data_IF_076713050493
#
_entry.id   IF_076713050493
#
_cell.length_a   1.000
_cell.length_b   1.000
_cell.length_c   1.000
_cell.angle_alpha   90.00
_cell.angle_beta   90.00
_cell.angle_gamma   90.00
#
_symmetry.space_group_name_H-M   'P 1'
#
loop_
_entity.id
_entity.type
_entity.pdbx_description
1 polymer ?
#
# COMPACT_ATOMS: atom_id res chain seq x y z
N UNK A 1 3.35 -34.77 -29.29
CA UNK A 1 2.88 -34.03 -28.89
C UNK A 1 2.40 -33.07 -27.37
N UNK A 2 3.85 -33.87 -26.58
CA UNK A 2 3.64 -33.77 -25.13
C UNK A 2 4.58 -32.64 -24.55
N UNK A 3 5.13 -32.01 -25.73
CA UNK A 3 6.35 -30.92 -25.61
C UNK A 3 5.72 -29.46 -25.14
N UNK A 4 4.47 -29.39 -26.10
CA UNK A 4 3.49 -27.97 -25.84
C UNK A 4 2.75 -27.96 -24.47
N UNK A 5 3.05 -29.47 -23.56
CA UNK A 5 2.19 -29.03 -22.21
C UNK A 5 2.43 -29.02 -20.93
N UNK A 6 3.67 -29.51 -21.17
CA UNK A 6 5.12 -28.81 -20.20
C UNK A 6 5.52 -27.60 -19.70
N UNK A 7 5.80 -27.10 -21.02
CA UNK A 7 5.61 -25.29 -21.04
C UNK A 7 4.34 -24.41 -20.24
N UNK A 8 3.14 -25.29 -20.72
CA UNK A 8 2.09 -24.66 -19.48
C UNK A 8 1.71 -24.77 -18.04
N UNK A 9 1.71 -25.98 -17.69
CA UNK A 9 2.08 -26.29 -16.71
C UNK A 9 3.36 -25.99 -15.74
N UNK A 10 4.28 -25.89 -16.58
CA UNK A 10 5.94 -25.02 -15.92
C UNK A 10 5.37 -23.92 -15.76
N UNK A 11 4.88 -22.72 -16.57
CA UNK A 11 4.61 -21.40 -17.17
C UNK A 11 3.92 -21.23 -15.30
N UNK A 12 2.28 -21.94 -15.67
CA UNK A 12 1.95 -21.70 -14.44
C UNK A 12 2.08 -21.55 -12.82
N UNK A 13 3.02 -23.04 -13.26
CA UNK A 13 3.93 -23.09 -11.51
C UNK A 13 4.81 -22.65 -11.29
N UNK A 14 5.20 -21.78 -12.07
CA UNK A 14 6.24 -20.82 -12.18
C UNK A 14 5.98 -19.35 -12.01
N UNK A 15 4.42 -19.30 -12.44
CA UNK A 15 3.85 -17.74 -12.02
C UNK A 15 3.24 -18.04 -10.37
N UNK A 16 2.73 -18.98 -10.24
CA UNK A 16 2.53 -19.11 -8.47
C UNK A 16 3.97 -19.25 -7.83
N UNK A 17 4.96 -19.07 -8.30
CA UNK A 17 6.02 -19.04 -7.63
C UNK A 17 6.40 -17.54 -7.82
N UNK A 18 6.63 -16.96 -8.78
CA UNK A 18 7.12 -15.67 -8.86
C UNK A 18 6.44 -14.48 -8.23
N UNK A 19 6.24 -14.41 -6.82
CA UNK A 19 6.17 -13.20 -6.39
C UNK A 19 7.73 -13.20 -6.25
N UNK A 20 9.14 -14.02 -5.97
CA UNK A 20 9.98 -14.11 -6.28
C UNK A 20 11.31 -14.03 -7.31
N UNK A 21 10.87 -14.38 -8.44
CA UNK A 21 12.13 -14.14 -9.90
C UNK A 21 11.46 -13.55 -10.50
N UNK A 22 12.38 -11.91 -10.88
CA UNK A 22 12.96 -11.75 -12.16
C UNK A 22 11.62 -10.42 -12.40
N UNK A 23 12.02 -9.22 -11.76
CA UNK A 23 11.66 -7.81 -12.74
C UNK A 23 12.36 -7.91 -14.07
N UNK A 24 11.32 -8.59 -15.29
CA UNK A 24 11.30 -7.73 -16.45
C UNK A 24 11.78 -6.48 -16.63
N UNK A 25 12.63 -5.99 -17.51
CA UNK A 25 13.38 -5.38 -17.32
C UNK A 25 12.27 -4.06 -17.68
N UNK A 26 12.23 -3.47 -16.73
CA UNK A 26 10.64 -2.80 -16.44
C UNK A 26 11.65 -1.58 -17.70
N UNK A 27 11.02 -1.42 -18.51
CA UNK A 27 12.05 -0.34 -19.21
C UNK A 27 10.70 0.96 -18.97
N UNK A 28 11.70 1.78 -18.36
CA UNK A 28 11.40 3.05 -17.67
C UNK A 28 10.18 3.67 -17.52
N UNK A 29 9.59 3.87 -16.74
CA UNK A 29 8.27 4.60 -16.68
C UNK A 29 8.34 5.95 -17.27
N UNK A 30 8.01 5.69 -18.54
CA UNK A 30 7.97 7.11 -19.14
C UNK A 30 6.72 6.92 -20.05
N UNK A 31 6.03 6.04 -20.04
CA UNK A 31 4.82 5.61 -21.07
C UNK A 31 3.92 6.43 -19.92
N UNK A 32 3.43 7.53 -21.16
CA UNK A 32 1.88 7.98 -19.88
C UNK A 32 0.74 6.44 -20.58
N UNK A 33 0.15 6.96 -19.15
CA UNK A 33 -0.96 5.98 -18.48
C UNK A 33 -1.79 5.70 -19.89
N UNK A 34 -1.80 4.54 -20.34
CA UNK A 34 -2.69 3.88 -21.28
C UNK A 34 -4.25 4.27 -20.72
N UNK A 35 -4.98 5.05 -21.48
CA UNK A 35 -6.45 5.03 -21.07
C UNK A 35 -7.19 3.97 -21.12
N UNK A 36 -8.31 3.72 -19.93
CA UNK A 36 -9.10 2.10 -20.31
C UNK A 36 -9.99 1.78 -21.49
N UNK A 37 -10.78 2.92 -21.95
CA UNK A 37 -10.83 2.60 -23.55
C UNK A 37 -10.39 2.58 -24.46
N UNK A 38 -8.92 2.35 -24.79
CA UNK A 38 -7.64 1.84 -25.60
C UNK A 38 -7.43 0.53 -25.25
N UNK A 39 -7.31 0.30 -23.09
CA UNK A 39 -7.47 -1.21 -22.96
C UNK A 39 -8.11 -1.63 -23.44
N UNK A 40 -9.45 -1.39 -23.15
CA UNK A 40 -10.56 -2.20 -23.34
C UNK A 40 -10.89 -2.61 -25.25
N UNK A 41 -10.14 -1.36 -25.91
CA UNK A 41 -10.24 -1.96 -27.65
C UNK A 41 -8.77 -2.77 -28.28
N UNK A 42 -8.31 -3.05 -27.27
CA UNK A 42 -6.67 -3.99 -27.22
C UNK A 42 -7.39 -5.53 -26.86
N UNK A 43 -8.09 -5.59 -25.65
CA UNK A 43 -8.45 -6.49 -25.32
C UNK A 43 -9.63 -7.85 -26.19
N UNK A 44 -10.70 -6.67 -26.43
CA UNK A 44 -11.92 -6.56 -27.45
C UNK A 44 -11.36 -7.14 -29.04
N UNK A 45 -10.13 -7.02 -28.82
CA UNK A 45 -9.56 -6.87 -30.66
C UNK A 45 -9.11 -8.10 -30.98
N UNK A 46 -8.76 -8.47 -32.19
CA UNK A 46 -8.25 -9.68 -32.83
C UNK A 46 -7.02 -9.66 -32.82
N UNK A 47 -6.23 -8.80 -32.91
CA UNK A 47 -5.02 -8.87 -32.79
C UNK A 47 -4.12 -9.72 -31.29
N UNK A 48 -3.50 -10.79 -31.59
CA UNK A 48 -3.03 -11.54 -30.16
C UNK A 48 -1.57 -10.67 -29.31
N UNK A 49 -0.97 -9.93 -30.22
CA UNK A 49 0.01 -9.24 -29.74
C UNK A 49 -0.79 -8.17 -29.13
N UNK A 50 -1.61 -7.41 -29.76
CA UNK A 50 -2.29 -5.83 -28.94
C UNK A 50 -2.80 -6.66 -27.66
N UNK A 51 -3.20 -7.65 -27.35
CA UNK A 51 -4.15 -8.52 -26.15
C UNK A 51 -3.08 -8.84 -25.41
N UNK A 52 -1.71 -9.30 -25.63
CA UNK A 52 -0.72 -9.52 -25.02
C UNK A 52 -0.35 -7.85 -24.30
N UNK A 53 -0.14 -7.33 -24.45
CA UNK A 53 0.38 -6.09 -24.81
C UNK A 53 -0.33 -5.51 -23.38
N UNK A 54 -1.96 -5.44 -23.84
CA UNK A 54 -2.31 -5.01 -22.49
C UNK A 54 -2.75 -5.94 -21.64
N UNK A 55 -2.68 -7.14 -21.19
CA UNK A 55 -2.49 -8.17 -20.35
C UNK A 55 -1.10 -7.82 -19.64
N UNK A 56 0.00 -7.30 -20.01
CA UNK A 56 1.16 -7.06 -19.65
C UNK A 56 1.31 -5.47 -19.03
N UNK A 57 0.06 -4.40 -19.57
CA UNK A 57 0.39 -3.29 -19.40
C UNK A 57 -1.01 -2.91 -17.64
N UNK A 58 -1.95 -4.01 -17.78
CA UNK A 58 -2.74 -4.28 -16.90
C UNK A 58 -2.24 -4.35 -15.34
N UNK A 59 -2.60 -3.56 -14.51
CA UNK A 59 -2.34 -3.50 -13.07
C UNK A 59 -3.61 -3.97 -12.09
N UNK A 60 -3.36 -4.29 -11.10
CA UNK A 60 -4.26 -4.91 -10.13
C UNK A 60 -5.45 -3.70 -9.89
N UNK A 61 -5.49 -2.37 -10.04
CA UNK A 61 -6.38 -1.32 -10.11
C UNK A 61 -7.31 -1.00 -11.37
N UNK A 62 -6.51 -1.55 -12.75
CA UNK A 62 -7.70 -1.43 -13.67
C UNK A 62 -8.16 -1.91 -13.86
N UNK A 63 -8.24 -3.55 -13.27
CA UNK A 63 -9.11 -4.39 -13.52
C UNK A 63 -10.35 -4.63 -12.70
N UNK A 64 -10.71 -3.54 -11.67
CA UNK A 64 -11.16 -3.45 -10.68
C UNK A 64 -12.67 -2.37 -11.42
N UNK A 65 -12.00 -2.36 -12.80
CA UNK A 65 -13.11 -0.87 -13.83
C UNK A 65 -13.92 -2.34 -14.39
N UNK A 66 -15.50 -1.88 -14.36
CA UNK A 66 -16.58 -3.23 -14.77
C UNK A 66 -15.86 -3.13 -16.59
N UNK A 67 -15.42 -2.02 -17.53
CA UNK A 67 -15.12 -2.42 -18.55
C UNK A 67 -13.97 -3.36 -19.17
N UNK A 68 -13.42 -3.22 -18.19
CA UNK A 68 -11.94 -4.12 -18.61
C UNK A 68 -12.56 -5.43 -17.77
N UNK A 69 -13.11 -5.96 -16.62
CA UNK A 69 -13.46 -7.06 -16.69
C UNK A 69 -14.64 -8.10 -17.51
N UNK A 70 -15.72 -7.00 -17.92
CA UNK A 70 -16.61 -7.35 -19.43
C UNK A 70 -15.25 -7.74 -20.63
N UNK A 71 -14.05 -6.81 -20.75
CA UNK A 71 -13.53 -7.29 -21.98
C UNK A 71 -12.56 -8.39 -21.75
N UNK A 72 -12.04 -8.65 -20.46
CA UNK A 72 -11.39 -9.52 -20.37
C UNK A 72 -12.21 -11.13 -19.85
N UNK A 73 -13.39 -10.90 -19.89
CA UNK A 73 -14.69 -12.32 -19.86
C UNK A 73 -14.69 -12.30 -21.62
N UNK A 74 -14.86 -11.53 -22.30
CA UNK A 74 -15.28 -11.90 -23.90
C UNK A 74 -13.80 -12.40 -24.92
N UNK A 75 -12.89 -11.22 -24.10
CA UNK A 75 -11.39 -12.19 -24.61
C UNK A 75 -11.43 -14.00 -23.94
N UNK A 76 -11.82 -14.45 -22.68
CA UNK A 76 -11.65 -15.45 -22.48
C UNK A 76 -12.54 -16.54 -23.22
N UNK A 77 -14.25 -16.21 -23.12
CA UNK A 77 -15.03 -16.85 -23.95
C UNK A 77 -14.81 -16.94 -25.50
N UNK A 78 -14.17 -16.08 -26.15
CA UNK A 78 -13.93 -16.06 -27.40
C UNK A 78 -13.26 -16.98 -28.04
N UNK A 79 -11.77 -17.28 -27.28
CA UNK A 79 -11.28 -17.93 -27.13
C UNK A 79 -11.38 -19.81 -26.44
N UNK A 80 -12.32 -19.15 -25.56
CA UNK A 80 -12.99 -20.97 -25.60
C UNK A 80 -14.02 -21.32 -26.73
N UNK A 81 -14.68 -20.51 -27.34
CA UNK A 81 -15.47 -20.73 -28.82
C UNK A 81 -14.53 -21.24 -29.90
N UNK A 82 -13.50 -20.84 -30.08
CA UNK A 82 -12.46 -21.43 -31.12
C UNK A 82 -11.74 -22.60 -30.51
N UNK A 83 -12.44 -22.88 -29.65
CA UNK A 83 -11.38 -24.18 -28.71
C UNK A 83 -9.96 -23.99 -28.30
N UNK A 84 -9.10 -23.02 -28.27
CA UNK A 84 -7.91 -22.26 -27.76
C UNK A 84 -7.96 -21.95 -26.74
N UNK A 85 -7.50 -22.79 -25.51
CA UNK A 85 -7.15 -22.39 -24.55
C UNK A 85 -5.35 -21.84 -24.41
N UNK A 86 -5.40 -20.37 -24.74
CA UNK A 86 -4.18 -19.80 -24.96
C UNK A 86 -3.44 -19.59 -23.50
N UNK A 87 -1.95 -18.94 -23.22
CA UNK A 87 -1.57 -18.46 -22.59
C UNK A 87 -2.58 -16.81 -22.30
N UNK A 88 -3.06 -16.29 -23.26
CA UNK A 88 -3.77 -15.19 -23.39
C UNK A 88 -4.98 -15.51 -22.38
N UNK A 89 -5.52 -16.32 -22.79
CA UNK A 89 -7.00 -17.34 -21.76
C UNK A 89 -6.43 -17.52 -20.49
N UNK A 90 -4.80 -17.98 -20.12
CA UNK A 90 -5.14 -17.87 -19.08
C UNK A 90 -4.74 -16.91 -17.43
N UNK A 91 -3.54 -15.65 -18.77
CA UNK A 91 -3.68 -14.57 -18.26
C UNK A 91 -4.78 -13.70 -17.83
N UNK A 92 -5.74 -13.66 -18.79
CA UNK A 92 -7.07 -12.81 -18.36
C UNK A 92 -7.95 -13.60 -17.27
N UNK A 93 -7.87 -14.72 -16.81
CA UNK A 93 -8.50 -15.73 -16.02
C UNK A 93 -7.72 -15.08 -14.28
N UNK A 94 -6.63 -15.36 -14.38
CA UNK A 94 -5.82 -14.73 -13.33
C UNK A 94 -5.73 -13.14 -12.68
N UNK A 95 -6.20 -12.57 -14.20
CA UNK A 95 -6.48 -10.81 -13.99
C UNK A 95 -8.08 -10.65 -13.34
N UNK A 96 -9.01 -11.85 -13.68
CA UNK A 96 -10.39 -11.78 -13.43
C UNK A 96 -10.32 -12.24 -11.82
N UNK A 97 -9.30 -12.92 -11.67
CA UNK A 97 -9.21 -13.05 -9.93
C UNK A 97 -9.23 -12.16 -9.26
N UNK A 98 -8.51 -11.49 -9.80
CA UNK A 98 -8.07 -9.54 -8.70
C UNK A 98 -9.62 -9.15 -8.92
N UNK A 99 -10.55 -9.32 -9.71
CA UNK A 99 -11.91 -8.68 -9.42
C UNK A 99 -12.10 -8.81 -8.17
N UNK A 100 -13.28 -7.51 -7.72
CA UNK A 100 -14.04 -7.57 -6.37
C UNK A 100 -15.38 -8.12 -6.57
N UNK A 101 -16.12 -8.47 -7.91
CA UNK A 101 -16.90 -8.29 -8.11
C UNK A 101 -17.28 -9.67 -8.07
N UNK A 102 -18.87 -10.10 -7.05
CA UNK A 102 -18.85 -11.73 -7.74
C UNK A 102 -19.02 -12.19 -8.55
N UNK A 103 -19.98 -11.52 -9.54
CA UNK A 103 -19.60 -11.69 -11.03
C UNK A 103 -18.85 -12.80 -11.78
N UNK A 104 -17.47 -12.05 -11.62
CA UNK A 104 -16.60 -12.20 -11.89
C UNK A 104 -16.06 -13.81 -11.28
N UNK A 105 -15.83 -13.72 -10.02
CA UNK A 105 -15.73 -14.69 -9.71
C UNK A 105 -16.79 -15.78 -10.06
N UNK A 106 -18.24 -15.64 -9.94
CA UNK A 106 -19.06 -16.24 -10.36
C UNK A 106 -18.43 -17.49 -11.82
N UNK A 107 -18.30 -16.32 -12.68
CA UNK A 107 -17.72 -16.72 -14.26
C UNK A 107 -16.67 -17.76 -13.61
N UNK A 108 -15.38 -17.30 -13.18
CA UNK A 108 -14.62 -18.53 -12.94
C UNK A 108 -14.64 -19.46 -11.83
N UNK A 109 -15.90 -19.69 -11.33
CA UNK A 109 -16.34 -20.98 -10.66
C UNK A 109 -16.96 -21.65 -11.83
N UNK A 110 -17.80 -21.37 -12.38
CA UNK A 110 -18.64 -21.73 -13.88
C UNK A 110 -17.62 -22.25 -14.62
N UNK A 111 -16.50 -21.97 -14.99
CA UNK A 111 -15.50 -22.19 -15.69
C UNK A 111 -14.72 -23.33 -14.86
N UNK A 112 -14.31 -23.82 -13.66
CA UNK A 112 -14.07 -24.81 -12.98
C UNK A 112 -14.73 -26.49 -13.55
N UNK A 113 -16.59 -26.13 -13.76
CA UNK A 113 -17.16 -26.82 -14.37
C UNK A 113 -17.08 -27.60 -15.77
N UNK A 114 -15.79 -26.63 -16.47
CA UNK A 114 -15.66 -26.93 -18.00
C UNK A 114 -15.31 -28.48 -18.35
N UNK A 115 -15.63 -29.06 -19.22
CA UNK A 115 -15.03 -30.42 -19.86
C UNK A 115 -13.54 -30.23 -19.74
N UNK A 116 -12.95 -29.04 -21.16
CA UNK A 116 -11.74 -28.54 -21.01
C UNK A 116 -11.25 -28.80 -19.66
N UNK A 117 -10.44 -29.97 -19.15
CA UNK A 117 -9.58 -30.16 -17.99
C UNK A 117 -8.83 -28.86 -18.56
N UNK A 118 -7.98 -28.35 -19.29
CA UNK A 118 -7.01 -27.57 -18.99
C UNK A 118 -7.86 -26.19 -18.69
N UNK A 119 -9.32 -25.79 -19.14
CA UNK A 119 -9.68 -24.42 -18.76
C UNK A 119 -10.27 -24.23 -17.28
N UNK A 120 -10.75 -25.91 -17.03
CA UNK A 120 -10.90 -25.97 -15.57
C UNK A 120 -9.84 -25.79 -14.46
N UNK A 121 -8.81 -26.73 -15.03
CA UNK A 121 -7.48 -26.20 -14.09
C UNK A 121 -7.15 -24.90 -14.43
N UNK A 122 -6.88 -23.83 -14.78
CA UNK A 122 -6.82 -21.93 -14.75
C UNK A 122 -7.85 -21.83 -14.29
N UNK A 123 -8.93 -21.68 -14.35
CA UNK A 123 -9.98 -21.15 -13.61
C UNK A 123 -9.38 -21.73 -12.06
N UNK A 124 -9.62 -22.68 -11.39
CA UNK A 124 -8.98 -23.25 -10.35
C UNK A 124 -7.94 -22.72 -9.71
N UNK A 125 -6.89 -22.37 -10.79
CA UNK A 125 -5.24 -21.77 -10.34
C UNK A 125 -5.99 -20.84 -9.82
N UNK A 126 -6.03 -19.95 -10.62
CA UNK A 126 -6.73 -18.39 -11.01
C UNK A 126 -7.29 -17.87 -9.90
N UNK A 127 -8.90 -18.57 -9.59
CA UNK A 127 -8.84 -18.82 -7.94
C UNK A 127 -8.66 -19.07 -6.94
N UNK A 128 -7.30 -19.88 -6.76
CA UNK A 128 -6.72 -20.09 -5.56
C UNK A 128 -5.95 -19.37 -5.20
N UNK A 129 -5.46 -18.14 -6.22
CA UNK A 129 -4.55 -17.10 -6.21
C UNK A 129 -5.20 -15.96 -5.23
N UNK A 130 -6.38 -15.95 -5.12
CA UNK A 130 -7.35 -14.94 -4.35
C UNK A 130 -7.28 -15.55 -2.55
N UNK A 131 -6.84 -16.76 -2.42
CA UNK A 131 -6.75 -17.36 -0.88
C UNK A 131 -7.63 -16.75 -0.32
N UNK A 132 -9.11 -17.51 -0.45
CA UNK A 132 -10.54 -17.24 -0.60
C UNK A 132 -11.03 -19.00 0.15
N UNK A 133 -11.28 -18.97 1.56
CA UNK A 133 -11.78 -20.15 1.89
C UNK A 133 -13.01 -20.83 1.12
N UNK A 134 -14.06 -19.71 0.90
CA UNK A 134 -14.96 -20.11 0.54
C UNK A 134 -14.43 -20.28 -1.42
N UNK A 135 -13.92 -20.06 -2.02
CA UNK A 135 -13.70 -21.13 -3.22
C UNK A 135 -13.04 -22.46 -3.29
N UNK A 136 -12.25 -22.36 -1.99
CA UNK A 136 -12.09 -24.52 -2.25
C UNK A 136 -12.93 -25.17 -2.47
N UNK A 137 -14.21 -25.56 -2.12
CA UNK A 137 -15.01 -26.35 -2.17
C UNK A 137 -14.64 -27.10 -4.00
N UNK A 138 -15.17 -25.71 -4.85
CA UNK A 138 -15.02 -25.54 -5.87
C UNK A 138 -13.97 -26.26 -7.01
N UNK A 139 -12.94 -25.84 -6.25
CA UNK A 139 -11.43 -26.23 -6.80
C UNK A 139 -10.81 -27.81 -6.15
N UNK A 140 -11.59 -28.09 -4.58
CA UNK A 140 -11.35 -29.36 -4.38
C UNK A 140 -11.94 -30.34 -5.26
N UNK A 141 -13.37 -30.22 -5.64
CA UNK A 141 -14.43 -31.12 -6.56
C UNK A 141 -13.87 -30.98 -7.94
N UNK A 142 -12.62 -30.62 -8.20
CA UNK A 142 -11.63 -30.64 -9.35
C UNK A 142 -11.14 -32.15 -9.30
N UNK A 143 -10.16 -31.90 -7.89
CA UNK A 143 -9.13 -32.99 -8.09
C UNK A 143 -9.70 -34.18 -8.07
N UNK A 144 -11.29 -34.50 -7.75
CA UNK A 144 -11.86 -35.59 -7.57
C UNK A 144 -12.54 -36.39 -9.27
N UNK A 145 -12.19 -35.44 -9.74
CA UNK A 145 -12.73 -35.96 -11.41
C UNK A 145 -11.77 -36.69 -11.62
N UNK A 146 -11.67 -37.33 -12.55
CA UNK A 146 -11.19 -39.17 -13.23
C UNK A 146 -9.61 -38.12 -14.26
N UNK A 147 -10.15 -37.32 -15.02
CA UNK A 147 -9.00 -36.62 -15.55
C UNK A 147 -8.13 -35.91 -15.17
N UNK A 148 -8.34 -35.38 -13.89
CA UNK A 148 -7.76 -34.66 -12.95
C UNK A 148 -6.42 -35.39 -11.92
N UNK A 149 -7.48 -36.45 -11.37
CA UNK A 149 -6.51 -37.55 -10.33
C UNK A 149 -5.81 -37.90 -11.16
N UNK A 150 -5.81 -38.83 -12.68
CA UNK A 150 -4.70 -39.05 -13.48
C UNK A 150 -3.25 -37.95 -14.00
N UNK A 151 -4.01 -36.59 -13.34
CA UNK A 151 -2.48 -35.89 -14.09
C UNK A 151 -1.73 -35.19 -12.93
N UNK A 152 -0.25 -36.21 -12.45
CA UNK A 152 0.23 -35.22 -11.44
C UNK A 152 0.62 -34.34 -11.44
N UNK A 153 0.91 -33.30 -12.49
CA UNK A 153 0.87 -31.88 -12.58
C UNK A 153 0.57 -31.18 -12.13
N UNK A 154 -1.30 -31.28 -12.35
CA UNK A 154 -2.20 -30.23 -12.06
C UNK A 154 -2.71 -30.77 -10.29
N UNK A 155 -2.74 -32.59 -9.95
CA UNK A 155 -2.95 -32.32 -8.79
C UNK A 155 -1.41 -31.88 -8.05
N UNK A 156 -0.31 -31.46 -8.15
CA UNK A 156 0.40 -30.54 -7.52
C UNK A 156 0.07 -29.17 -7.43
N UNK A 157 0.07 -28.99 -8.71
CA UNK A 157 -0.33 -27.02 -8.35
C UNK A 157 -0.94 -26.77 -7.76
N UNK A 158 -2.63 -27.60 -7.87
CA UNK A 158 -3.27 -27.43 -6.90
C UNK A 158 -3.23 -27.54 -5.33
N UNK A 159 -2.51 -28.36 -4.88
CA UNK A 159 -1.60 -28.46 -3.86
C UNK A 159 -1.15 -27.37 -3.58
N UNK A 160 -0.43 -27.41 -4.27
CA UNK A 160 0.56 -25.51 -3.62
C UNK A 160 -0.60 -24.69 -3.52
N UNK A 161 -1.00 -24.47 -4.76
CA UNK A 161 -2.33 -23.27 -4.65
C UNK A 161 -2.79 -23.02 -3.39
N UNK A 162 -3.48 -24.39 -3.20
CA UNK A 162 -4.54 -24.88 -1.79
C UNK A 162 -3.96 -24.48 -0.32
N UNK A 163 -2.59 -24.65 -0.52
CA UNK A 163 -1.73 -25.18 0.56
C UNK A 163 -1.03 -23.71 1.28
N UNK A 164 -1.14 -22.78 0.37
CA UNK A 164 -1.39 -21.17 0.47
C UNK A 164 -2.32 -20.47 1.29
N UNK A 165 -3.55 -21.14 1.24
CA UNK A 165 -4.62 -20.60 1.53
C UNK A 165 -4.63 -20.46 3.36
N UNK A 166 -4.31 -21.71 4.33
CA UNK A 166 -4.67 -21.22 5.29
C UNK A 166 -3.68 -20.66 6.11
N UNK A 167 -2.46 -19.96 5.51
CA UNK A 167 -1.94 -19.21 6.69
C UNK A 167 -2.49 -17.92 6.36
N UNK A 168 -3.12 -17.15 5.63
CA UNK A 168 -3.99 -16.22 5.77
C UNK A 168 -5.46 -16.56 6.70
N UNK A 169 -5.71 -17.49 6.58
CA UNK A 169 -7.35 -17.98 7.44
C UNK A 169 -6.50 -18.11 9.37
N UNK A 170 -5.38 -18.67 9.48
CA UNK A 170 -4.78 -18.66 10.74
C UNK A 170 -4.68 -17.18 12.08
N UNK A 171 -4.11 -16.06 10.44
CA UNK A 171 -4.31 -14.71 10.78
C UNK A 171 -5.59 -13.84 10.92
N UNK A 172 -6.70 -14.02 10.04
CA UNK A 172 -7.70 -13.60 9.38
C UNK A 172 -9.14 -14.65 10.64
N UNK A 173 -8.93 -15.68 11.19
CA UNK A 173 -9.33 -16.54 11.58
C UNK A 173 -9.85 -16.37 13.34
N UNK A 174 -9.92 -14.66 13.63
CA UNK A 174 -10.60 -14.69 15.32
C UNK A 174 -11.44 -15.64 15.71
N UNK A 175 -12.37 -16.13 14.73
CA UNK A 175 -13.49 -16.89 15.04
C UNK A 175 -12.96 -18.43 15.11
N UNK A 176 -13.38 -19.21 16.22
CA UNK A 176 -13.47 -20.92 16.39
C UNK A 176 -14.37 -21.63 15.27
N UNK A 177 -14.76 -21.08 14.74
CA UNK A 177 -15.85 -21.64 13.27
C UNK A 177 -14.97 -21.46 12.14
N UNK A 178 -14.28 -20.43 11.81
CA UNK A 178 -13.32 -20.69 10.85
C UNK A 178 -12.28 -21.51 10.85
N UNK A 179 -11.94 -21.66 12.32
CA UNK A 179 -10.24 -22.71 11.96
C UNK A 179 -10.78 -24.24 12.41
N UNK A 180 -11.99 -24.63 12.83
CA UNK A 180 -12.97 -25.81 12.58
C UNK A 180 -13.11 -25.58 11.03
N UNK A 181 -13.50 -25.51 10.40
CA UNK A 181 -13.73 -24.98 8.65
C UNK A 181 -12.27 -25.18 8.21
N UNK A 182 -11.49 -24.28 8.01
CA UNK A 182 -10.15 -25.12 7.70
C UNK A 182 -9.52 -26.13 8.13
N UNK A 183 -9.20 -26.38 9.34
CA UNK A 183 -9.14 -28.54 10.22
C UNK A 183 -9.55 -29.19 9.02
N UNK A 184 -11.55 -29.31 8.71
CA UNK A 184 -12.24 -30.10 7.93
C UNK A 184 -11.61 -29.87 6.30
N UNK A 185 -11.53 -28.99 6.25
CA UNK A 185 -11.00 -28.79 4.81
C UNK A 185 -9.49 -29.41 4.16
N UNK A 186 -8.76 -29.10 5.56
CA UNK A 186 -7.26 -29.67 5.18
C UNK A 186 -7.19 -31.32 5.51
N UNK A 187 -7.83 -31.96 6.31
CA UNK A 187 -8.34 -33.38 6.49
C UNK A 187 -8.66 -34.18 5.20
N UNK A 188 -10.10 -33.29 4.31
CA UNK A 188 -10.56 -33.78 3.45
C UNK A 188 -9.46 -33.57 1.84
N UNK A 189 -8.54 -32.74 2.23
CA UNK A 189 -7.51 -32.46 1.32
C UNK A 189 -6.22 -33.76 1.30
N UNK A 190 -5.74 -33.64 2.64
CA UNK A 190 -4.81 -34.84 2.94
C UNK A 190 -6.00 -36.15 2.13
N UNK A 191 -6.85 -36.57 2.82
CA UNK A 191 -7.57 -37.50 2.03
C UNK A 191 -7.82 -37.95 0.66
N UNK A 192 -8.04 -36.59 -0.25
CA UNK A 192 -8.24 -36.48 -1.28
C UNK A 192 -6.80 -36.80 -2.52
N UNK A 193 -5.92 -36.34 -1.58
CA UNK A 193 -4.22 -35.92 -2.23
C UNK A 193 -3.60 -37.41 -2.13
N UNK A 194 -4.20 -38.49 -1.33
CA UNK A 194 -3.33 -39.70 -0.97
C UNK A 194 -2.17 -39.72 -0.55
N UNK A 195 -1.13 -40.05 -0.36
CA UNK A 195 0.27 -40.63 0.37
C UNK A 195 1.46 -40.09 -0.61
N UNK A 196 0.63 -40.17 -2.19
CA UNK A 196 2.06 -39.42 -2.97
C UNK A 196 2.06 -38.16 -3.19
N UNK A 197 0.74 -37.52 -2.42
CA UNK A 197 0.82 -35.53 -2.50
C UNK A 197 0.58 -35.27 -1.41
N UNK A 198 0.73 -35.92 -0.18
CA UNK A 198 0.63 -35.62 0.60
C UNK A 198 1.82 -34.95 1.51
N UNK A 199 3.17 -35.63 1.38
CA UNK A 199 4.61 -35.09 1.49
C UNK A 199 4.94 -33.81 0.54
N UNK A 200 4.33 -33.64 -0.78
CA UNK A 200 4.35 -32.27 -1.15
C UNK A 200 3.52 -31.38 -0.93
N UNK A 201 2.35 -31.39 0.23
CA UNK A 201 1.56 -30.72 0.44
C UNK A 201 1.58 -30.38 1.74
N UNK A 202 2.12 -31.26 2.37
CA UNK A 202 3.17 -30.95 3.82
C UNK A 202 4.51 -30.04 3.65
N UNK A 203 5.28 -30.06 2.72
CA UNK A 203 6.36 -29.22 2.58
C UNK A 203 6.01 -27.92 1.90
N UNK A 204 5.16 -27.86 1.06
CA UNK A 204 4.20 -26.46 0.34
C UNK A 204 3.90 -25.98 1.58
N UNK A 205 3.06 -26.84 2.33
CA UNK A 205 2.70 -25.58 4.03
C UNK A 205 3.75 -25.51 4.65
N UNK A 206 4.70 -26.01 4.97
CA UNK A 206 5.75 -25.24 5.10
C UNK A 206 6.85 -23.94 4.94
N UNK A 207 6.78 -24.58 3.60
CA UNK A 207 7.37 -23.33 2.72
C UNK A 207 6.77 -22.19 2.68
N UNK A 208 5.67 -22.35 3.15
CA UNK A 208 4.19 -20.92 3.08
C UNK A 208 4.40 -20.43 4.93
N UNK A 209 4.80 -21.22 5.63
CA UNK A 209 5.09 -21.12 7.43
C UNK A 209 6.14 -20.10 7.37
N UNK A 210 7.50 -20.73 6.81
CA UNK A 210 8.71 -20.05 6.60
C UNK A 210 8.19 -18.98 6.14
N UNK A 211 7.92 -18.35 4.56
CA UNK A 211 7.67 -17.34 4.08
C UNK A 211 6.55 -16.08 5.20
N UNK A 212 5.59 -16.80 5.90
CA UNK A 212 4.66 -15.75 6.71
C UNK A 212 5.53 -15.38 7.84
N UNK A 213 6.79 -16.15 8.39
CA UNK A 213 7.68 -15.96 9.44
C UNK A 213 8.72 -15.04 8.78
N UNK A 214 9.14 -15.17 7.65
CA UNK A 214 9.50 -13.82 6.84
C UNK A 214 9.04 -12.42 7.24
N UNK A 215 8.09 -12.31 6.60
CA UNK A 215 7.03 -11.36 6.57
C UNK A 215 6.62 -10.38 8.29
N UNK A 216 6.97 -11.52 8.88
CA UNK A 216 6.17 -10.85 10.20
C UNK A 216 7.66 -10.07 10.81
N UNK A 217 8.93 -10.97 10.64
CA UNK A 217 10.22 -10.50 10.79
C UNK A 217 10.66 -8.96 10.24
N UNK A 218 10.18 -9.01 8.74
CA UNK A 218 9.98 -8.18 8.41
C UNK A 218 9.61 -6.68 8.65
N UNK A 219 8.12 -7.10 8.87
CA UNK A 219 7.33 -6.13 9.28
C UNK A 219 7.58 -5.10 10.96
N UNK A 220 8.35 -6.36 11.92
CA UNK A 220 8.54 -5.60 12.98
C UNK A 220 9.84 -4.91 12.62
N UNK A 221 10.81 -5.02 11.58
CA UNK A 221 11.82 -4.02 11.63
C UNK A 221 11.60 -3.09 11.30
N UNK A 222 10.51 -2.87 10.02
CA UNK A 222 9.93 -1.81 9.57
C UNK A 222 9.32 -1.15 10.25
N UNK A 223 8.53 -1.57 11.70
CA UNK A 223 8.18 -0.94 13.00
C UNK A 223 9.25 -0.10 13.50
N UNK A 224 10.11 -0.70 13.99
CA UNK A 224 11.45 -0.47 14.88
C UNK A 224 12.11 0.94 13.75
N UNK A 225 12.26 0.49 12.83
CA UNK A 225 12.70 1.60 11.75
C UNK A 225 11.88 2.97 11.96
N UNK A 226 10.84 2.91 11.91
CA UNK A 226 9.53 3.84 12.06
C UNK A 226 9.40 4.34 12.91
N UNK A 227 9.71 4.02 14.58
CA UNK A 227 9.64 4.29 15.90
C UNK A 227 11.05 5.32 15.52
N UNK A 228 12.51 4.47 15.31
CA UNK A 228 12.86 5.03 15.22
C UNK A 228 13.29 6.92 14.61
N UNK A 229 12.79 6.51 13.35
CA UNK A 229 13.22 7.92 12.18
C UNK A 229 12.03 8.78 13.69
N UNK A 230 10.95 8.66 14.08
CA UNK A 230 9.72 9.48 15.02
C UNK A 230 10.72 10.19 16.24
N UNK A 231 11.94 8.89 16.74
CA UNK A 231 12.29 9.09 17.88
C UNK A 231 13.07 10.25 17.58
N UNK A 232 14.06 10.13 16.21
CA UNK A 232 15.23 11.05 15.99
C UNK A 232 14.29 12.41 15.72
N UNK A 233 12.95 12.64 14.27
CA UNK A 233 12.28 13.28 14.46
C UNK A 233 11.98 14.44 15.86
N UNK A 234 11.91 13.72 16.79
CA UNK A 234 11.16 14.54 18.19
C UNK A 234 12.50 15.17 18.65
N UNK A 235 13.50 14.29 19.02
CA UNK A 235 14.85 14.96 19.23
C UNK A 235 15.45 16.20 18.64
N UNK A 236 15.27 15.98 16.93
CA UNK A 236 15.31 17.35 16.46
C UNK A 236 14.33 18.47 16.86
N UNK A 237 13.26 18.33 16.65
CA UNK A 237 12.29 18.99 17.30
C UNK A 237 12.93 19.94 19.04
N UNK A 238 13.07 18.59 19.66
CA UNK A 238 13.53 19.48 21.18
C UNK A 238 14.43 20.56 21.26
N UNK A 239 15.54 19.65 20.29
CA UNK A 239 16.79 20.65 20.23
C UNK A 239 16.66 22.03 19.20
N UNK A 240 15.65 22.18 18.36
CA UNK A 240 14.97 23.10 17.83
C UNK A 240 14.10 24.53 18.62
N UNK A 241 13.74 24.00 19.96
CA UNK A 241 12.60 24.64 20.51
C UNK A 241 13.67 25.15 21.74
N UNK A 242 14.80 24.23 22.17
CA UNK A 242 16.16 24.84 23.06
C UNK A 242 16.70 26.12 22.49
N UNK A 243 16.96 25.55 21.04
CA UNK A 243 17.80 27.33 20.80
C UNK A 243 16.86 28.28 20.28
N UNK A 244 15.60 28.12 19.90
CA UNK A 244 14.70 29.40 19.86
C UNK A 244 14.73 29.80 21.67
N UNK A 245 14.50 29.31 22.10
CA UNK A 245 14.28 29.69 23.74
C UNK A 245 15.42 30.33 24.09
N UNK A 246 16.59 29.56 24.08
CA UNK A 246 17.94 30.57 24.17
C UNK A 246 18.20 31.55 23.25
N UNK A 247 17.71 31.89 21.96
CA UNK A 247 17.94 33.29 21.69
C UNK A 247 16.70 33.97 21.65
N UNK A 248 15.67 33.83 22.59
CA UNK A 248 14.52 33.89 23.26
C UNK A 248 15.43 35.08 24.16
N UNK A 249 15.84 34.41 24.87
CA UNK A 249 16.57 34.50 26.14
C UNK A 249 17.45 35.65 26.02
N UNK A 250 18.44 35.47 25.06
CA UNK A 250 19.48 36.62 24.67
C UNK A 250 18.99 37.87 24.22
N UNK A 251 17.70 37.72 23.32
CA UNK A 251 16.81 38.91 23.11
C UNK A 251 16.18 39.62 24.11
N UNK A 252 15.63 38.75 25.27
CA UNK A 252 15.05 39.37 26.07
C UNK A 252 16.04 39.78 26.61
N UNK A 253 17.16 39.93 27.34
CA UNK A 253 18.10 40.75 27.94
C UNK A 253 18.97 41.59 27.33
N UNK A 254 18.50 41.42 26.19
CA UNK A 254 19.27 42.55 24.41
C UNK A 254 18.43 44.23 25.18
N UNK A 255 16.67 43.60 25.14
CA UNK A 255 15.31 44.89 25.15
C UNK A 255 15.96 45.36 26.72
N UNK A 256 16.01 44.42 27.80
CA UNK A 256 16.06 44.70 29.15
C UNK A 256 17.57 45.97 29.45
N UNK A 257 18.42 45.55 28.71
CA UNK A 257 19.67 46.61 28.78
C UNK A 257 19.07 47.89 27.41
N UNK A 258 18.75 47.83 26.97
CA UNK A 258 17.92 48.86 25.84
C UNK A 258 17.13 49.72 26.81
N UNK A 259 16.04 48.93 27.72
CA UNK A 259 15.06 49.39 28.48
C UNK A 259 16.08 50.45 29.30
N UNK A 260 17.07 49.70 30.18
CA UNK A 260 17.86 50.80 31.10
C UNK A 260 18.83 51.89 30.53
N UNK A 261 18.94 51.55 29.78
CA UNK A 261 19.99 52.58 29.50
C UNK A 261 18.95 53.90 28.58
N UNK A 262 17.33 53.68 28.02
CA UNK A 262 16.60 54.42 27.77
C UNK A 262 16.19 55.06 29.21
N UNK A 263 15.89 54.57 29.95
CA UNK A 263 15.18 55.10 31.43
C UNK A 263 16.39 56.18 32.14
N UNK A 264 17.75 55.81 32.03
CA UNK A 264 18.90 56.95 32.16
C UNK A 264 18.91 57.74 31.69
N UNK A 265 18.86 57.85 30.41
CA UNK A 265 18.62 59.17 29.14
C UNK A 265 17.41 59.71 29.90
N UNK A 266 16.25 59.36 30.28
CA UNK A 266 15.01 60.11 30.40
C UNK A 266 15.14 60.68 31.54
N UNK A 267 16.02 60.13 32.81
CA UNK A 267 16.29 60.41 34.01
C UNK A 267 17.41 61.59 34.40
N UNK A 268 18.02 61.80 33.23
CA UNK A 268 18.81 62.54 32.98
C UNK A 268 18.11 63.60 32.22
N UNK A 269 17.23 63.45 31.04
CA UNK A 269 16.69 64.86 30.77
C UNK A 269 15.64 65.03 31.67
N UNK A 270 15.01 65.02 32.66
CA UNK A 270 13.63 65.51 33.56
C UNK A 270 14.99 66.00 34.72
N UNK A 271 16.45 65.63 35.34
CA UNK A 271 17.40 66.81 35.37
C UNK A 271 17.47 67.74 35.18
N UNK A 272 17.52 67.98 34.10
CA UNK A 272 18.07 68.97 33.20
C UNK A 272 16.83 70.27 32.97
N UNK A 273 15.76 69.80 32.94
CA UNK A 273 14.48 70.37 33.04
C UNK A 273 13.83 70.86 34.11
N UNK A 274 14.18 69.79 35.67
CA UNK A 274 14.28 70.78 36.74
C UNK A 274 15.06 71.75 37.07
N UNK A 275 16.29 71.73 36.41
CA UNK A 275 17.12 72.77 36.22
C UNK A 275 16.98 74.27 35.77
N UNK A 276 16.08 73.92 34.45
CA UNK A 276 15.77 75.23 34.07
C UNK A 276 14.38 75.91 34.95
N UNK A 277 13.71 74.87 35.19
CA UNK A 277 12.43 75.18 35.37
C UNK A 277 13.10 76.34 36.82
N UNK A 278 13.81 75.40 37.70
CA UNK A 278 14.25 76.18 39.22
C UNK A 278 14.99 77.76 38.23
N UNK A 279 15.74 77.97 37.24
CA UNK A 279 16.03 79.29 36.41
C UNK A 279 15.24 79.75 36.22
N UNK A 280 14.19 79.37 35.44
CA UNK A 280 13.31 80.02 34.71
C UNK A 280 12.24 80.90 36.25
N UNK A 281 11.97 79.61 37.24
CA UNK A 281 11.17 80.56 38.38
C UNK A 281 11.84 81.50 38.89
N UNK A 282 13.36 81.45 39.25
CA UNK A 282 14.27 82.94 39.87
C UNK A 282 13.97 83.72 38.93
N UNK A 283 13.84 83.67 37.46
CA UNK A 283 14.07 84.74 36.81
C UNK A 283 12.85 85.67 36.85
N UNK A 284 11.32 84.84 37.21
CA UNK A 284 10.35 85.45 37.23
C UNK A 284 10.01 85.70 38.30
N UNK A 285 10.50 85.32 39.24
CA UNK A 285 10.46 86.33 40.68
C UNK A 285 11.76 87.45 40.85
N UNK A 286 12.58 87.68 39.68
CA UNK A 286 13.17 88.45 39.43
C UNK A 286 12.62 89.64 38.83
N UNK A 287 11.67 89.63 37.52
CA UNK A 287 10.44 90.33 36.79
C UNK A 287 9.68 90.99 37.58
N UNK A 288 8.71 89.93 38.72
CA UNK A 288 8.53 90.08 39.79
C UNK A 288 8.30 91.17 40.57
N UNK A 289 9.46 91.14 41.06
CA UNK A 289 10.24 92.13 41.68
C UNK A 289 10.15 93.55 41.18
N UNK A 290 10.73 93.85 39.93
CA UNK A 290 10.86 95.06 38.85
C UNK A 290 9.57 95.68 38.48
N UNK A 291 8.51 94.34 38.46
CA UNK A 291 7.49 94.95 38.14
C UNK A 291 6.71 95.81 39.45
N UNK A 292 6.82 95.59 40.31
CA UNK A 292 6.27 95.71 41.78
C UNK A 292 7.10 97.35 41.58
N UNK A 293 8.80 97.41 41.98
CA UNK A 293 9.26 98.19 42.02
C UNK A 293 8.58 99.30 40.99
N UNK A 294 8.47 99.05 39.69
CA UNK A 294 8.09 100.19 38.60
C UNK A 294 6.79 100.52 38.99
N UNK A 295 5.28 99.59 39.44
CA UNK A 295 4.57 100.12 39.95
C UNK A 295 4.56 101.16 41.14
N UNK A 296 5.38 101.42 42.13
CA UNK A 296 5.34 101.89 42.98
C UNK A 296 6.06 102.84 42.89
N UNK A 297 7.30 103.15 41.78
CA UNK A 297 7.41 104.62 40.86
C UNK A 297 6.81 105.15 40.13
N UNK A 298 5.45 105.19 40.16
CA UNK A 298 4.89 105.65 39.59
C UNK A 298 3.63 106.07 40.10
N UNK A 299 3.60 105.51 41.30
CA UNK A 299 2.10 105.99 42.84
C UNK A 299 3.16 107.09 43.12
#
# INVERSE_FOLDING_TARGET
MTRRWVLLCVSLCLFAGQSAFGQVPVGRPTAKPVSTQKLVGFLKGKSEERRAEALAILDAAAVKQIPIAEALKETVERDLRLKRATLLTAQSMSRLALSERDEDIQFLVKLTESPDVNVAFVAAASLAERKDPELLPPIVSLAQRKEFAQSFGFRRCLVDAVAQVPDKLDKLAESPKAQEAVRKNDLRLRDLLGEDLQTSYDEGRHDAEDAALLVEVELDAAKEEQLAKNEQERVEKLSKTEADAEAAKKKSESVKKSAEDSKRLLDDQLKQLDRLLVRLEKEHGILERRAVENLESQN
#
